data_IF_162674945992
#
_entry.id   IF_162674945992
#
_cell.length_a   1.000
_cell.length_b   1.000
_cell.length_c   1.000
_cell.angle_alpha   90.00
_cell.angle_beta   90.00
_cell.angle_gamma   90.00
#
_symmetry.space_group_name_H-M   'P 1'
#
loop_
_entity.id
_entity.type
_entity.pdbx_description
1 polymer ?
#
# COMPACT_ATOMS: atom_id res chain seq x y z
N UNK A 1 -9.49 -6.25 20.80
CA UNK A 1 -9.14 -6.62 19.20
C UNK A 1 -7.76 -5.81 18.95
N UNK A 2 -6.68 -6.79 19.06
CA UNK A 2 -5.73 -5.65 18.57
C UNK A 2 -5.76 -5.70 16.99
N UNK A 3 -5.86 -4.49 16.62
CA UNK A 3 -5.63 -4.19 14.77
C UNK A 3 -4.11 -5.06 14.42
N UNK A 4 -4.26 -6.05 13.93
CA UNK A 4 -3.02 -6.59 13.01
C UNK A 4 -2.74 -6.57 11.72
N UNK A 5 -1.93 -5.66 11.14
CA UNK A 5 -2.09 -5.26 9.75
C UNK A 5 -1.41 -6.30 8.82
N UNK A 6 -2.51 -6.55 7.80
CA UNK A 6 -2.31 -7.63 6.99
C UNK A 6 -0.77 -7.76 6.12
N UNK A 7 -0.50 -8.84 5.59
CA UNK A 7 0.19 -8.71 4.33
C UNK A 7 0.33 -7.98 3.61
N UNK A 8 -0.58 -7.84 3.17
CA UNK A 8 -1.34 -7.16 1.84
C UNK A 8 -0.84 -5.56 2.15
N UNK A 9 -0.95 -5.33 3.54
CA UNK A 9 -0.83 -3.96 4.08
C UNK A 9 0.72 -3.76 3.97
N UNK A 10 1.31 -4.38 4.62
CA UNK A 10 2.46 -4.53 4.87
C UNK A 10 3.58 -4.31 3.61
N UNK A 11 2.92 -5.01 2.83
CA UNK A 11 3.70 -5.46 1.10
C UNK A 11 3.22 -3.75 0.09
N UNK A 12 2.41 -3.64 0.77
CA UNK A 12 1.52 -2.37 0.15
C UNK A 12 2.67 -0.92 0.67
N UNK A 13 2.95 -1.04 1.96
CA UNK A 13 3.46 0.59 2.59
C UNK A 13 5.41 0.50 2.43
N UNK A 14 5.66 -1.50 2.25
CA UNK A 14 6.91 -1.67 1.55
C UNK A 14 7.42 -1.16 0.41
N UNK A 15 6.37 -1.12 -0.57
CA UNK A 15 6.40 -1.09 -2.18
C UNK A 15 6.27 0.54 -2.38
N UNK A 16 5.46 1.96 -1.25
CA UNK A 16 5.35 2.82 -1.24
C UNK A 16 6.47 3.67 -0.86
N UNK A 17 7.01 3.01 0.39
CA UNK A 17 8.29 3.50 1.09
C UNK A 17 9.24 3.59 0.24
N UNK A 18 9.37 2.44 -0.66
CA UNK A 18 10.57 2.17 -1.79
C UNK A 18 10.53 2.83 -2.57
N UNK A 19 9.52 3.29 -2.82
CA UNK A 19 9.37 4.35 -4.68
C UNK A 19 9.54 5.72 -3.97
N UNK A 20 9.69 6.55 -2.62
CA UNK A 20 9.84 7.53 -2.09
C UNK A 20 11.51 8.05 -2.21
N UNK A 21 12.12 8.59 -2.44
CA UNK A 21 13.25 9.14 -2.63
C UNK A 21 13.83 9.95 -1.84
N UNK A 22 13.08 9.92 -0.62
CA UNK A 22 13.20 10.73 0.41
C UNK A 22 13.19 9.35 1.65
N UNK A 23 13.09 7.90 1.01
CA UNK A 23 13.14 7.14 2.26
C UNK A 23 14.47 6.30 2.02
N UNK A 24 15.08 6.12 3.11
CA UNK A 24 16.33 5.71 3.14
C UNK A 24 16.90 4.42 4.46
N UNK A 25 15.50 3.97 4.96
CA UNK A 25 15.26 3.40 6.06
C UNK A 25 16.71 3.52 7.53
N UNK A 26 16.43 5.26 7.52
CA UNK A 26 17.34 5.02 8.52
C UNK A 26 16.81 5.14 9.97
N UNK A 27 17.80 5.25 10.97
CA UNK A 27 17.25 5.07 12.16
C UNK A 27 15.92 5.70 12.88
N UNK A 28 15.96 7.36 12.34
CA UNK A 28 15.00 8.31 12.96
C UNK A 28 13.56 7.55 11.80
N UNK A 29 13.83 7.18 10.62
CA UNK A 29 12.31 6.43 9.55
C UNK A 29 12.11 5.34 10.05
N UNK A 30 12.71 4.52 10.71
CA UNK A 30 12.59 2.96 11.49
C UNK A 30 12.11 3.72 12.59
N UNK A 31 12.35 4.46 13.44
CA UNK A 31 11.60 4.32 14.58
C UNK A 31 10.48 4.90 14.33
N UNK A 32 10.29 6.01 14.15
CA UNK A 32 8.85 6.70 13.22
C UNK A 32 7.57 5.97 12.66
N UNK A 33 8.40 4.91 11.52
CA UNK A 33 7.53 4.10 11.40
C UNK A 33 7.07 3.00 12.14
N UNK A 34 7.49 2.02 13.03
CA UNK A 34 7.09 1.76 14.44
C UNK A 34 6.33 2.69 15.20
N UNK A 35 6.18 3.88 15.20
CA UNK A 35 5.17 4.36 16.46
C UNK A 35 4.08 4.91 15.88
N UNK A 36 4.11 4.94 13.93
CA UNK A 36 2.94 5.15 13.47
C UNK A 36 2.83 4.13 13.07
N UNK A 37 2.96 2.54 13.26
CA UNK A 37 2.01 1.21 13.46
C UNK A 37 2.05 1.04 14.46
N UNK A 38 1.84 1.89 15.13
CA UNK A 38 1.86 1.22 16.87
C UNK A 38 2.67 0.17 17.47
N UNK A 39 4.08 0.03 17.28
CA UNK A 39 4.82 -0.77 17.68
C UNK A 39 5.43 -0.85 18.65
N UNK A 40 5.38 0.75 18.87
CA UNK A 40 6.41 1.08 19.50
C UNK A 40 5.31 2.49 20.07
N UNK A 41 5.10 2.76 21.80
CA UNK A 41 4.47 3.94 22.11
C UNK A 41 5.00 5.40 21.16
N UNK A 42 3.81 6.35 20.65
CA UNK A 42 3.99 7.52 20.14
C UNK A 42 4.80 8.53 21.15
N UNK A 43 5.49 9.22 20.72
CA UNK A 43 6.25 10.17 21.10
C UNK A 43 4.53 11.55 20.81
N UNK A 44 4.39 11.87 22.14
CA UNK A 44 3.46 13.19 22.26
C UNK A 44 2.98 14.23 21.49
N UNK A 45 4.28 14.53 20.44
CA UNK A 45 4.15 16.11 19.79
C UNK A 45 3.56 15.80 18.44
N UNK A 46 3.83 14.70 17.89
CA UNK A 46 3.54 13.71 16.49
C UNK A 46 2.11 13.16 15.95
N UNK A 47 3.03 11.63 16.80
CA UNK A 47 2.05 10.46 16.14
C UNK A 47 1.32 10.41 17.29
N UNK A 48 1.23 10.93 18.84
CA UNK A 48 -0.38 11.06 19.09
C UNK A 48 -1.64 12.07 18.37
N UNK A 49 -1.43 13.41 18.25
CA UNK A 49 -1.76 14.21 17.62
C UNK A 49 -2.70 13.67 16.09
N UNK A 50 -1.63 13.05 15.71
CA UNK A 50 -1.75 12.54 14.14
C UNK A 50 -2.63 10.87 14.36
N UNK A 51 -2.64 10.34 15.28
CA UNK A 51 -3.30 8.95 15.43
C UNK A 51 -5.25 9.42 16.07
N UNK A 52 -4.72 10.83 16.80
CA UNK A 52 -6.61 10.88 17.91
C UNK A 52 -7.36 11.77 16.14
N UNK A 53 -6.52 12.40 15.65
CA UNK A 53 -7.24 12.85 14.38
C UNK A 53 -7.78 12.24 13.43
N UNK A 54 -7.21 11.14 12.97
CA UNK A 54 -7.29 10.24 12.00
C UNK A 54 -7.93 8.83 12.47
N UNK A 55 -8.77 9.36 13.63
CA UNK A 55 -8.89 7.74 14.40
C UNK A 55 -10.03 7.08 13.11
N UNK A 56 -10.87 7.75 12.98
CA UNK A 56 -12.18 7.62 11.92
C UNK A 56 -11.43 6.91 10.84
N UNK A 57 -10.12 7.17 10.10
CA UNK A 57 -9.78 6.33 8.94
C UNK A 57 -9.64 4.74 8.76
N UNK A 58 -10.02 4.37 7.48
CA UNK A 58 -9.99 2.91 7.62
C UNK A 58 -8.36 2.25 7.37
N UNK A 59 -7.96 1.24 7.99
CA UNK A 59 -6.95 1.08 8.53
C UNK A 59 -5.67 0.97 7.13
N UNK A 60 -6.66 0.66 5.55
CA UNK A 60 -6.01 0.83 4.63
C UNK A 60 -5.28 2.51 3.82
N UNK A 61 -6.56 3.55 4.25
CA UNK A 61 -6.03 4.68 4.42
C UNK A 61 -4.92 5.20 5.13
N UNK A 62 -4.85 4.43 5.87
CA UNK A 62 -3.43 4.45 7.42
C UNK A 62 -2.82 4.34 6.75
N UNK A 63 -2.44 3.62 6.23
CA UNK A 63 -1.32 3.08 5.38
C UNK A 63 -0.54 3.95 4.37
N UNK A 64 -1.62 4.19 3.74
CA UNK A 64 -0.70 5.56 2.37
C UNK A 64 -0.66 6.61 3.58
N UNK A 65 -1.37 6.87 4.58
CA UNK A 65 -0.79 8.10 5.55
C UNK A 65 0.70 8.12 5.68
N UNK A 66 1.01 6.89 6.04
CA UNK A 66 2.12 6.65 6.37
C UNK A 66 3.05 6.68 5.39
N UNK A 67 2.85 6.22 4.17
CA UNK A 67 3.98 6.28 3.05
C UNK A 67 4.18 7.76 3.06
N UNK A 68 3.24 8.62 3.26
CA UNK A 68 3.55 10.06 3.06
C UNK A 68 4.41 10.60 3.96
N UNK A 69 4.08 10.28 4.88
CA UNK A 69 4.51 10.79 6.35
C UNK A 69 6.11 10.44 6.78
N UNK A 70 6.28 9.25 6.82
CA UNK A 70 7.52 8.21 7.71
C UNK A 70 8.74 8.87 6.46
N UNK A 71 8.96 8.88 5.21
CA UNK A 71 10.08 9.20 4.88
C UNK A 71 10.86 10.77 4.78
N UNK A 72 9.98 11.46 5.61
CA UNK A 72 10.15 13.05 5.67
C UNK A 72 10.89 13.26 7.13
N UNK A 73 11.33 11.91 7.92
CA UNK A 73 11.77 11.87 8.98
C UNK A 73 13.25 11.75 8.74
N UNK A 74 14.26 12.20 9.71
CA UNK A 74 15.57 12.01 9.72
C UNK A 74 16.11 12.97 8.35
N UNK A 75 15.56 13.71 7.91
CA UNK A 75 16.47 14.03 6.75
C UNK A 75 17.46 14.90 6.69
N UNK A 76 17.69 15.84 7.98
CA UNK A 76 18.57 16.94 8.97
C UNK A 76 18.03 17.96 7.93
N UNK A 77 17.10 18.22 7.44
CA UNK A 77 16.35 19.47 6.66
C UNK A 77 15.46 20.31 7.36
N UNK A 78 16.39 21.30 7.86
CA UNK A 78 15.04 22.24 8.83
C UNK A 78 13.70 22.46 8.04
N UNK A 79 13.78 22.59 6.93
CA UNK A 79 12.16 22.85 6.18
C UNK A 79 11.34 21.99 6.06
N UNK A 80 11.99 20.52 6.09
CA UNK A 80 11.51 19.10 6.15
C UNK A 80 10.78 19.21 7.80
N UNK A 81 11.65 19.39 8.51
CA UNK A 81 11.28 18.98 10.05
C UNK A 81 10.17 20.25 10.28
N UNK A 82 9.93 21.55 10.17
CA UNK A 82 9.41 22.24 10.24
C UNK A 82 7.98 21.85 8.75
N UNK A 83 8.15 21.30 8.06
CA UNK A 83 7.09 20.88 7.34
C UNK A 83 6.12 19.32 8.21
N UNK A 84 6.60 18.55 8.83
CA UNK A 84 5.87 17.78 9.82
C UNK A 84 5.20 18.61 10.70
N UNK A 85 6.08 19.31 11.29
CA UNK A 85 5.08 20.19 12.56
C UNK A 85 3.77 20.74 12.06
N UNK A 86 3.95 21.84 10.47
CA UNK A 86 2.80 22.18 9.83
C UNK A 86 1.57 21.29 10.02
N UNK A 87 2.70 19.96 9.27
CA UNK A 87 1.09 19.31 9.12
C UNK A 87 0.33 19.25 10.24
N UNK A 88 0.98 19.06 11.42
CA UNK A 88 0.22 18.45 12.67
C UNK A 88 -0.65 19.47 13.03
N UNK A 89 0.22 20.25 12.94
CA UNK A 89 -0.76 22.24 13.50
C UNK A 89 -1.80 22.13 12.25
N UNK A 90 -1.78 21.55 10.89
CA UNK A 90 -3.02 22.24 9.86
C UNK A 90 -4.24 20.92 9.82
N UNK A 91 -3.92 19.76 10.21
CA UNK A 91 -4.75 18.71 10.54
C UNK A 91 -6.50 18.98 11.24
N UNK A 92 -6.37 19.91 12.14
CA UNK A 92 -7.45 20.00 12.69
C UNK A 92 -8.50 21.30 12.00
N UNK A 93 -7.65 22.40 11.31
CA UNK A 93 -8.43 23.28 10.49
C UNK A 93 -8.66 22.99 9.53
N UNK A 94 -8.34 22.09 8.75
CA UNK A 94 -8.01 21.41 7.55
C UNK A 94 -9.76 20.47 7.66
N UNK A 95 -9.90 19.70 8.61
CA UNK A 95 -10.95 18.65 8.46
C UNK A 95 -11.98 20.11 8.89
N UNK A 96 -11.97 20.52 9.91
CA UNK A 96 -13.11 21.36 10.29
C UNK A 96 -13.85 21.91 8.52
N UNK A 97 -12.59 22.87 7.69
CA UNK A 97 -12.59 23.48 6.19
C UNK A 97 -13.64 22.56 5.75
N UNK A 98 -13.09 21.63 5.43
CA UNK A 98 -13.28 20.24 4.54
C UNK A 98 -14.89 19.60 5.10
N UNK A 99 -15.04 19.43 6.65
CA UNK A 99 -16.72 19.39 6.75
C UNK A 99 -17.68 20.77 6.81
N UNK A 100 -17.42 21.79 6.63
CA UNK A 100 -17.73 22.81 6.55
C UNK A 100 -18.76 22.94 5.24
N UNK A 101 -17.72 22.28 4.26
CA UNK A 101 -18.50 22.56 2.89
C UNK A 101 -18.96 21.46 2.25
N UNK A 102 -18.45 20.18 3.16
CA UNK A 102 -19.93 18.95 2.71
C UNK A 102 -20.16 18.38 4.10
N UNK A 103 -21.00 19.02 4.56
CA UNK A 103 -21.53 18.50 5.72
C UNK A 103 -21.93 17.44 5.87
N UNK A 104 -22.56 16.65 5.04
CA UNK A 104 -22.57 15.04 4.97
C UNK A 104 -21.71 14.13 4.50
N UNK A 105 -20.41 14.38 4.46
CA UNK A 105 -19.31 13.86 4.24
C UNK A 105 -19.37 12.91 5.84
N UNK A 106 -18.81 11.50 5.61
CA UNK A 106 -18.52 11.01 6.69
C UNK A 106 -17.07 11.08 7.14
N UNK A 107 -16.96 11.38 8.70
CA UNK A 107 -15.60 12.19 9.30
C UNK A 107 -14.69 11.17 8.72
N UNK A 108 -14.48 9.83 8.67
CA UNK A 108 -13.44 8.84 7.89
C UNK A 108 -12.90 9.62 6.70
N UNK A 109 -14.42 9.88 5.49
CA UNK A 109 -13.73 10.65 4.20
C UNK A 109 -12.85 11.88 4.16
N UNK A 110 -13.79 12.42 5.66
CA UNK A 110 -13.31 14.44 5.52
C UNK A 110 -11.41 14.00 5.87
N UNK A 111 -10.82 13.06 7.15
CA UNK A 111 -9.99 12.85 7.42
C UNK A 111 -9.10 12.37 6.27
N UNK A 112 -9.74 11.29 5.85
CA UNK A 112 -8.89 10.74 4.05
C UNK A 112 -8.72 12.29 3.82
N UNK A 113 -9.61 12.56 2.74
CA UNK A 113 -9.33 13.85 2.02
C UNK A 113 -8.16 14.66 1.94
N UNK A 114 -8.28 15.41 3.67
CA UNK A 114 -7.96 16.67 4.74
C UNK A 114 -6.14 15.81 4.53
N UNK A 115 -6.19 14.68 5.20
CA UNK A 115 -4.91 14.06 5.11
C UNK A 115 -3.84 13.95 3.74
N UNK A 116 -4.51 13.79 2.54
CA UNK A 116 -4.17 13.80 1.29
C UNK A 116 -3.90 14.71 0.91
N UNK A 117 -4.40 15.42 0.99
CA UNK A 117 -4.42 17.40 0.40
C UNK A 117 -3.32 18.12 1.14
N UNK A 118 -3.35 17.92 2.81
CA UNK A 118 -1.89 18.09 3.40
C UNK A 118 -0.88 17.61 3.24
N UNK A 119 -0.64 16.01 2.87
CA UNK A 119 0.61 15.71 2.50
C UNK A 119 1.00 16.15 1.14
N UNK A 120 -0.06 16.21 0.29
CA UNK A 120 -0.01 16.61 -0.67
C UNK A 120 0.88 17.95 -1.38
N UNK A 121 0.68 18.91 -0.41
CA UNK A 121 0.94 20.59 -0.25
C UNK A 121 1.59 20.52 1.08
N UNK A 122 1.79 20.33 1.61
CA UNK A 122 2.60 20.57 3.02
C UNK A 122 3.82 19.68 3.28
N UNK A 123 3.90 18.44 2.94
CA UNK A 123 4.85 17.71 3.40
C UNK A 123 6.23 18.00 2.03
N UNK A 124 5.81 18.49 1.36
CA UNK A 124 6.75 18.66 0.14
C UNK A 124 7.36 20.24 0.21
N UNK A 125 8.97 20.22 0.69
CA UNK A 125 9.34 21.54 0.98
C UNK A 125 9.09 22.46 -0.45
N UNK A 126 8.86 24.07 0.19
CA UNK A 126 9.04 24.89 -0.95
C UNK A 126 7.24 24.95 -1.99
N UNK A 127 6.65 23.58 -1.23
CA UNK A 127 5.67 23.63 -2.33
C UNK A 127 3.93 24.77 -1.25
N UNK A 128 4.07 24.53 -0.34
CA UNK A 128 2.91 25.56 0.11
C UNK A 128 3.35 26.07 1.92
N UNK A 129 2.89 27.21 1.94
CA UNK A 129 2.78 27.06 3.44
C UNK A 129 1.42 27.22 4.13
N UNK A 130 1.34 27.11 5.34
CA UNK A 130 -0.43 27.03 5.94
C UNK A 130 -1.21 27.84 5.24
N UNK A 131 -0.55 28.79 5.54
CA UNK A 131 -1.49 29.95 5.11
C UNK A 131 -1.70 30.05 3.20
N UNK A 132 -0.82 29.39 2.74
CA UNK A 132 -1.42 29.35 1.07
C UNK A 132 -1.76 28.23 0.55
N UNK A 133 -1.97 27.02 1.72
CA UNK A 133 -2.85 26.25 1.42
C UNK A 133 -4.28 26.48 2.02
N UNK A 134 -4.20 27.28 3.45
CA UNK A 134 -5.58 27.29 3.88
C UNK A 134 -6.28 28.27 3.04
N UNK A 135 -5.62 29.47 2.39
CA UNK A 135 -6.04 29.98 1.45
C UNK A 135 -7.05 29.08 -0.08
N UNK A 136 -6.13 28.26 -0.22
CA UNK A 136 -6.59 27.27 -1.42
C UNK A 136 -7.71 26.17 -1.65
N UNK A 137 -7.28 25.69 -0.23
CA UNK A 137 -8.59 24.80 0.61
C UNK A 137 -9.94 26.25 0.84
N UNK A 138 -9.35 26.74 1.44
CA UNK A 138 -11.14 27.94 0.79
C UNK A 138 -11.72 28.19 -0.08
N UNK A 139 -10.51 28.53 -1.15
CA UNK A 139 -11.61 28.47 -2.41
C UNK A 139 -11.92 27.13 -2.94
N UNK A 140 -11.84 26.05 -3.01
CA UNK A 140 -12.47 24.85 -3.16
C UNK A 140 -13.93 24.72 -2.89
N UNK A 141 -14.93 24.32 -3.87
CA UNK A 141 -15.80 24.39 -3.84
C UNK A 141 -16.39 22.87 -3.10
N UNK A 142 -17.38 22.50 -2.51
CA UNK A 142 -17.84 20.82 -2.18
C UNK A 142 -17.65 20.36 -3.29
N UNK A 143 -18.16 20.58 -4.49
CA UNK A 143 -18.06 19.39 -6.19
C UNK A 143 -16.36 19.38 -5.93
N UNK A 144 -15.08 20.45 -5.95
CA UNK A 144 -13.90 20.08 -5.83
C UNK A 144 -13.26 18.96 -4.82
N UNK A 145 -14.37 19.18 -3.51
CA UNK A 145 -13.86 18.18 -2.63
C UNK A 145 -14.47 16.98 -3.00
N UNK A 146 -15.48 16.62 -3.13
CA UNK A 146 -16.27 15.53 -3.61
C UNK A 146 -15.93 14.89 -4.27
N UNK A 147 -15.18 15.57 -5.68
CA UNK A 147 -14.52 15.00 -7.13
C UNK A 147 -13.40 13.84 -6.82
N UNK A 148 -12.32 15.08 -5.53
CA UNK A 148 -11.61 14.57 -4.97
C UNK A 148 -11.64 13.03 -4.37
N UNK A 149 -12.34 12.98 -3.28
CA UNK A 149 -12.98 11.51 -2.94
C UNK A 149 -13.54 10.89 -4.07
N UNK A 150 -14.18 11.34 -5.03
CA UNK A 150 -14.75 10.16 -5.91
C UNK A 150 -13.50 9.48 -6.79
N UNK A 151 -12.54 10.31 -6.93
CA UNK A 151 -11.54 9.94 -7.42
C UNK A 151 -10.04 8.83 -6.89
N UNK A 152 -10.27 9.06 -5.90
CA UNK A 152 -9.86 8.11 -4.79
C UNK A 152 -10.32 6.96 -3.94
N UNK A 153 -12.06 7.30 -4.33
CA UNK A 153 -12.77 5.67 -4.22
C UNK A 153 -12.64 4.95 -5.43
N UNK A 154 -12.39 5.35 -6.49
CA UNK A 154 -12.53 4.87 -8.34
C UNK A 154 -11.21 4.37 -7.90
N UNK A 155 -9.50 4.77 -7.55
CA UNK A 155 -8.84 4.18 -7.38
C UNK A 155 -8.73 2.87 -7.00
N UNK A 156 -9.05 2.68 -5.97
CA UNK A 156 -9.13 1.66 -5.17
C UNK A 156 -9.98 0.44 -5.28
N UNK A 157 -10.89 1.43 -6.24
CA UNK A 157 -11.37 0.03 -6.62
C UNK A 157 -11.41 -0.70 -7.84
N UNK A 158 -10.93 0.10 -8.70
CA UNK A 158 -10.01 -0.23 -9.91
C UNK A 158 -8.96 -1.11 -9.71
N UNK A 159 -7.82 -0.90 -8.09
CA UNK A 159 -6.91 -1.86 -7.89
C UNK A 159 -7.41 -2.53 -7.67
N UNK A 160 -8.57 -2.97 -6.61
CA UNK A 160 -9.21 -4.26 -6.27
C UNK A 160 -9.44 -5.14 -7.81
N UNK A 161 -10.08 -4.44 -8.67
CA UNK A 161 -10.85 -4.97 -9.85
C UNK A 161 -9.45 -5.82 -10.63
N UNK A 162 -8.27 -4.88 -10.58
CA UNK A 162 -6.74 -5.46 -11.46
C UNK A 162 -6.64 -7.05 -10.43
N UNK A 163 -6.35 -6.68 -9.56
CA UNK A 163 -5.57 -7.44 -8.50
C UNK A 163 -6.34 -8.94 -8.87
N UNK A 164 -7.72 -8.47 -8.37
CA UNK A 164 -8.70 -10.15 -8.74
C UNK A 164 -8.39 -10.82 -10.23
N UNK A 165 -8.16 -10.13 -11.34
CA UNK A 165 -7.99 -10.29 -12.68
C UNK A 165 -6.54 -11.15 -12.79
N UNK A 166 -5.50 -10.57 -12.25
CA UNK A 166 -4.23 -11.08 -12.22
C UNK A 166 -4.07 -12.78 -11.42
N UNK A 167 -5.05 -12.11 -9.79
CA UNK A 167 -5.32 -14.01 -9.60
C UNK A 167 -6.00 -15.16 -10.30
N UNK A 168 -6.76 -14.46 -10.74
CA UNK A 168 -7.73 -15.44 -12.01
C UNK A 168 -6.95 -15.74 -12.99
N UNK A 169 -5.44 -14.79 -13.63
CA UNK A 169 -4.62 -15.35 -14.64
C UNK A 169 -3.62 -16.43 -13.89
N UNK A 170 -2.72 -15.82 -12.55
CA UNK A 170 -1.82 -16.52 -12.32
C UNK A 170 -3.14 -18.03 -12.04
N UNK A 171 -4.23 -18.27 -11.22
CA UNK A 171 -4.84 -19.54 -11.40
C UNK A 171 -5.15 -20.28 -13.09
N UNK A 172 -5.53 -19.74 -13.29
CA UNK A 172 -5.71 -20.42 -14.64
C UNK A 172 -4.44 -20.96 -15.54
N UNK A 173 -3.12 -20.07 -15.38
CA UNK A 173 -1.86 -20.69 -15.79
C UNK A 173 -1.39 -22.01 -15.12
N UNK A 174 -1.49 -21.56 -13.31
CA UNK A 174 -1.00 -22.90 -13.02
C UNK A 174 -2.04 -24.29 -13.07
N UNK A 175 -2.90 -24.08 -13.37
CA UNK A 175 -4.17 -24.87 -14.14
C UNK A 175 -3.19 -25.82 -15.23
N UNK A 176 -2.94 -24.90 -16.18
CA UNK A 176 -3.02 -25.48 -17.44
C UNK A 176 -1.46 -25.99 -17.38
N UNK A 177 -0.77 -25.37 -16.18
CA UNK A 177 0.82 -26.39 -15.97
C UNK A 177 0.63 -27.32 -15.30
N UNK A 178 -0.29 -27.72 -14.47
CA UNK A 178 -0.57 -28.96 -13.99
C UNK A 178 -0.87 -30.30 -14.91
N UNK A 179 -2.43 -29.36 -15.69
CA UNK A 179 -2.74 -30.69 -17.01
C UNK A 179 -2.05 -31.01 -17.93
N UNK A 180 -0.67 -30.05 -18.48
CA UNK A 180 0.50 -30.27 -19.06
C UNK A 180 1.30 -31.10 -18.59
N UNK A 181 1.45 -31.17 -17.03
CA UNK A 181 2.59 -32.09 -16.46
C UNK A 181 1.67 -33.81 -16.32
N UNK A 182 0.42 -33.46 -15.87
CA UNK A 182 -0.56 -34.89 -16.02
C UNK A 182 -0.26 -35.56 -17.05
N UNK A 183 -0.79 -34.68 -18.39
CA UNK A 183 -0.62 -35.13 -19.71
C UNK A 183 0.89 -36.17 -19.25
N UNK A 184 1.61 -35.48 -19.65
CA UNK A 184 3.64 -35.73 -19.80
C UNK A 184 3.21 -36.92 -19.05
N UNK A 185 3.24 -36.80 -17.75
CA UNK A 185 3.01 -38.06 -16.41
C UNK A 185 2.42 -39.14 -17.37
N UNK A 186 1.14 -39.36 -17.76
CA UNK A 186 0.35 -40.22 -18.40
C UNK A 186 1.09 -41.32 -19.96
N UNK A 187 1.57 -39.91 -20.26
CA UNK A 187 2.25 -40.49 -21.88
C UNK A 187 3.67 -40.84 -21.29
N UNK A 188 4.33 -40.48 -20.50
CA UNK A 188 5.67 -41.06 -20.06
C UNK A 188 4.79 -42.49 -19.23
N UNK A 189 3.66 -43.03 -18.68
CA UNK A 189 3.62 -44.20 -18.46
C UNK A 189 2.96 -45.22 -19.67
N UNK A 190 1.94 -44.38 -20.49
CA UNK A 190 2.15 -45.37 -21.05
C UNK A 190 3.13 -45.94 -22.10
N UNK A 191 3.91 -44.87 -22.68
CA UNK A 191 5.39 -45.38 -23.05
C UNK A 191 6.14 -46.06 -22.29
N UNK A 192 6.32 -46.20 -20.76
CA UNK A 192 6.30 -47.68 -19.90
C UNK A 192 5.99 -48.90 -20.15
N UNK A 193 4.49 -48.63 -20.37
CA UNK A 193 3.57 -50.16 -20.05
C UNK A 193 4.16 -50.14 -21.90
N UNK A 194 4.16 -49.60 -22.50
CA UNK A 194 4.00 -50.42 -23.98
C UNK A 194 5.64 -50.65 -24.38
N UNK A 195 6.25 -50.20 -23.52
CA UNK A 195 8.17 -50.37 -23.88
C UNK A 195 8.38 -51.65 -24.26
N UNK A 196 8.81 -52.01 -24.99
CA UNK A 196 9.28 -53.44 -25.09
C UNK A 196 10.95 -53.70 -25.67
N UNK A 197 11.56 -52.94 -25.30
CA UNK A 197 13.10 -52.79 -24.66
C UNK A 197 13.77 -52.27 -23.81
N UNK A 198 14.58 -53.06 -22.60
CA UNK A 198 15.04 -52.24 -21.49
C UNK A 198 16.55 -52.29 -21.97
N UNK A 199 17.27 -51.35 -21.04
CA UNK A 199 18.69 -51.23 -21.38
C UNK A 199 18.80 -51.95 -19.65
N UNK A 200 20.00 -53.57 -20.27
CA UNK A 200 20.80 -54.36 -18.89
C UNK A 200 21.62 -53.50 -18.52
N UNK A 201 22.14 -53.41 -17.41
CA UNK A 201 23.62 -52.38 -16.68
C UNK A 201 24.61 -53.40 -16.95
N UNK A 202 23.98 -54.81 -16.57
CA UNK A 202 25.18 -55.77 -16.35
C UNK A 202 26.18 -56.41 -17.99
N UNK A 203 25.25 -55.83 -19.05
CA UNK A 203 26.12 -56.36 -20.22
C UNK A 203 26.12 -54.83 -21.10
N UNK A 204 25.48 -53.97 -20.41
CA UNK A 204 25.45 -52.20 -21.31
C UNK A 204 24.84 -52.12 -22.49
N UNK A 205 24.06 -53.90 -22.85
CA UNK A 205 23.33 -54.03 -24.17
C UNK A 205 21.83 -53.61 -23.44
N UNK A 206 20.81 -53.28 -25.20
CA UNK A 206 18.98 -53.14 -25.51
C UNK A 206 18.79 -54.73 -25.11
N UNK A 207 17.59 -55.02 -24.36
CA UNK A 207 17.10 -56.25 -24.11
C UNK A 207 15.85 -56.66 -24.68
N UNK A 208 14.69 -57.25 -24.99
CA UNK A 208 13.09 -57.42 -25.25
C UNK A 208 12.84 -57.51 -23.76
N UNK A 209 11.90 -56.93 -23.48
CA UNK A 209 11.01 -56.99 -22.52
C UNK A 209 9.89 -57.96 -22.28
N UNK A 210 10.05 -59.14 -22.06
CA UNK A 210 8.89 -60.19 -22.02
C UNK A 210 7.75 -59.72 -21.78
N UNK A 211 6.87 -59.21 -22.31
CA UNK A 211 5.60 -59.04 -21.46
C UNK A 211 4.80 -60.46 -21.26
#
# INVERSE_FOLDING_TARGET
DQFAFTFGMQAQLAADLARDPGFSANEEQIRSLKEGLGLRTPGDDFWMPVGTLTANMDPEDKVNLLSHIVPRFGSGNAEQEAALQTFVAALKPTFATIKAKCPDMSDGDVQLVGTELLAAEILQPGRSTRDEFAAWLGAMSDADVTAYLGRRKAFKEDAVAEMKAMQAERAAKEARVEAEKEKMMEQARKAREERTMRFNPENGKMEEIKK
#
